data_IF_100301751045
#
_entry.id   IF_100301751045
#
_cell.length_a   1.000
_cell.length_b   1.000
_cell.length_c   1.000
_cell.angle_alpha   90.00
_cell.angle_beta   90.00
_cell.angle_gamma   90.00
#
_symmetry.space_group_name_H-M   'P 1'
#
loop_
_entity.id
_entity.type
_entity.pdbx_description
1 polymer ?
#
# COMPACT_ATOMS: atom_id res chain seq x y z
N UNK A 1 3.83 9.99 -1.06
CA UNK A 1 3.14 9.69 -2.69
C UNK A 1 4.09 8.68 -2.48
N UNK A 2 3.60 7.35 -2.40
CA UNK A 2 4.67 5.91 -2.19
C UNK A 2 5.00 5.64 -3.79
N UNK A 3 6.56 5.49 -3.89
CA UNK A 3 7.53 6.00 -4.97
C UNK A 3 7.07 4.10 -5.34
N UNK A 4 6.37 3.67 -6.44
CA UNK A 4 6.10 2.42 -7.06
C UNK A 4 6.30 2.74 -8.01
N UNK A 5 7.38 2.17 -8.52
CA UNK A 5 7.12 2.14 -10.15
C UNK A 5 5.60 0.90 -10.84
N UNK A 6 5.60 1.83 -12.14
CA UNK A 6 4.37 1.01 -12.74
C UNK A 6 4.52 -0.17 -12.60
N UNK A 7 5.67 -0.96 -13.78
CA UNK A 7 6.06 -2.17 -13.99
C UNK A 7 6.02 -2.97 -12.74
N UNK A 8 6.28 -2.60 -11.62
CA UNK A 8 6.62 -3.53 -10.21
C UNK A 8 4.68 -3.63 -9.87
N UNK A 9 3.68 -2.62 -10.03
CA UNK A 9 2.49 -2.65 -9.65
C UNK A 9 2.08 -3.68 -10.80
N UNK A 10 1.84 -3.15 -12.13
CA UNK A 10 1.83 -4.33 -13.45
C UNK A 10 2.39 -5.90 -12.70
N UNK A 11 3.25 -6.18 -12.22
CA UNK A 11 3.99 -7.06 -12.04
C UNK A 11 3.33 -8.21 -11.04
N UNK A 12 2.54 -7.18 -9.99
CA UNK A 12 1.58 -7.63 -8.67
C UNK A 12 0.16 -7.77 -9.43
N UNK A 13 -0.66 -7.37 -10.39
CA UNK A 13 -1.60 -7.17 -10.35
C UNK A 13 -1.87 -8.47 -11.60
N UNK A 14 -0.61 -8.32 -11.98
CA UNK A 14 -0.86 -9.98 -12.98
C UNK A 14 -0.66 -11.12 -12.51
N UNK A 15 -0.53 -10.91 -10.84
CA UNK A 15 0.24 -12.13 -10.33
C UNK A 15 1.63 -13.12 -10.46
N UNK A 16 2.54 -12.17 -11.61
CA UNK A 16 3.88 -12.22 -11.71
C UNK A 16 4.60 -12.52 -10.77
N UNK A 17 4.54 -11.10 -10.04
CA UNK A 17 5.23 -11.33 -8.65
C UNK A 17 4.47 -10.90 -7.52
N UNK A 18 4.42 -10.94 -6.12
CA UNK A 18 3.74 -10.85 -5.18
C UNK A 18 4.75 -9.42 -4.54
N UNK A 19 3.81 -8.48 -3.87
CA UNK A 19 4.36 -7.40 -3.34
C UNK A 19 5.16 -7.97 -1.51
N UNK A 20 6.37 -7.95 -1.44
CA UNK A 20 7.09 -8.08 -0.21
C UNK A 20 7.52 -6.80 0.69
N UNK A 21 7.98 -7.44 1.81
CA UNK A 21 8.23 -6.42 3.15
C UNK A 21 7.34 -5.11 3.25
N UNK A 22 7.57 -3.98 3.59
CA UNK A 22 6.87 -2.93 3.59
C UNK A 22 5.64 -2.98 2.83
N UNK A 23 5.77 -3.10 1.40
CA UNK A 23 4.74 -2.85 0.54
C UNK A 23 3.42 -3.92 0.82
N UNK A 24 3.95 -5.35 1.35
CA UNK A 24 3.00 -6.14 1.47
C UNK A 24 2.50 -5.97 2.88
N UNK A 25 2.96 -5.63 3.81
CA UNK A 25 2.61 -4.79 5.29
C UNK A 25 1.43 -3.84 5.23
N UNK A 26 2.09 -2.74 4.24
CA UNK A 26 1.17 -1.63 3.60
C UNK A 26 -0.79 -2.08 2.77
N UNK A 27 -0.06 -3.01 1.98
CA UNK A 27 -1.43 -3.60 1.03
C UNK A 27 -1.85 -4.35 1.78
N UNK A 28 -1.84 -5.19 2.83
CA UNK A 28 -2.67 -6.12 4.21
C UNK A 28 -3.16 -4.74 5.20
N UNK A 29 -2.84 -3.94 5.49
CA UNK A 29 -2.73 -2.68 5.82
C UNK A 29 -4.11 -2.65 5.59
N UNK A 30 -3.86 -1.85 4.61
CA UNK A 30 -5.13 -1.25 3.61
C UNK A 30 -6.55 -2.25 3.31
N UNK A 31 -6.17 -3.59 3.12
CA UNK A 31 -7.47 -4.29 3.21
C UNK A 31 -7.89 -4.32 4.41
N UNK A 32 -7.33 -4.57 5.66
CA UNK A 32 -7.83 -4.61 6.78
C UNK A 32 -8.83 -3.48 7.56
N UNK A 33 -7.95 -1.90 7.17
CA UNK A 33 -8.42 -1.27 7.52
C UNK A 33 -8.21 0.06 6.48
N UNK A 34 -9.12 0.21 5.47
CA UNK A 34 -8.47 1.22 4.43
C UNK A 34 -8.88 2.68 4.80
N UNK A 35 -9.75 3.20 5.59
CA UNK A 35 -9.90 4.54 6.49
C UNK A 35 -9.07 4.85 7.15
N UNK A 36 -8.70 4.07 8.64
CA UNK A 36 -7.47 4.74 9.19
C UNK A 36 -6.17 4.47 8.67
N UNK A 37 -6.09 3.68 7.73
CA UNK A 37 -4.51 3.73 6.58
C UNK A 37 -4.37 4.82 6.02
N UNK A 38 -5.55 5.76 5.05
CA UNK A 38 -5.89 6.57 4.22
C UNK A 38 -5.42 8.05 5.18
N UNK A 39 -6.46 8.25 6.43
CA UNK A 39 -5.78 8.68 7.42
C UNK A 39 -4.80 9.15 7.78
N UNK A 40 -3.59 7.82 8.47
CA UNK A 40 -2.97 7.90 8.75
C UNK A 40 -1.51 8.75 7.61
N UNK A 41 -1.96 8.66 6.44
CA UNK A 41 -0.90 8.66 5.28
C UNK A 41 -1.25 10.13 5.29
N UNK A 42 -2.18 10.54 4.94
CA UNK A 42 -2.99 11.79 5.04
C UNK A 42 -2.42 12.97 5.30
N UNK A 43 -1.12 13.10 6.12
CA UNK A 43 -0.85 13.60 6.87
C UNK A 43 -1.53 15.01 7.79
N UNK A 44 -2.80 13.99 8.40
CA UNK A 44 -3.87 14.34 9.71
C UNK A 44 -3.47 14.26 10.66
N UNK A 45 -2.44 14.95 11.59
CA UNK A 45 -2.24 14.56 13.03
C UNK A 45 -3.69 14.32 14.07
N UNK A 46 -4.17 13.31 14.37
CA UNK A 46 -5.48 12.96 14.78
C UNK A 46 -5.07 13.41 16.48
N UNK A 47 -6.05 14.48 16.84
CA UNK A 47 -5.60 15.17 18.29
C UNK A 47 -6.20 13.92 19.40
#
# INVERSE_FOLDING_TARGET
MIDVQLATLHNWEQGRREPTGPAKALLRAIHNDPQHVIRALADQPQP
#
